data_IF_135213398095
#
_entry.id   IF_135213398095
#
_cell.length_a   1.000
_cell.length_b   1.000
_cell.length_c   1.000
_cell.angle_alpha   90.00
_cell.angle_beta   90.00
_cell.angle_gamma   90.00
#
_symmetry.space_group_name_H-M   'P 1'
#
loop_
_entity.id
_entity.type
_entity.pdbx_description
1 polymer ?
#
# COMPACT_ATOMS: atom_id res chain seq x y z
N UNK A 1 5.53 -0.05 17.36
CA UNK A 1 4.16 0.40 17.63
C UNK A 1 3.58 1.30 17.07
N UNK A 2 2.37 1.71 16.55
CA UNK A 2 1.44 2.14 15.75
C UNK A 2 0.54 3.47 16.45
N UNK A 3 0.45 3.28 18.15
CA UNK A 3 0.00 3.80 18.81
C UNK A 3 0.82 4.01 20.61
N UNK A 4 0.27 5.20 21.13
CA UNK A 4 0.90 4.71 22.76
C UNK A 4 -0.19 4.23 23.18
N UNK A 5 0.63 2.96 24.24
CA UNK A 5 -0.48 2.12 25.12
C UNK A 5 -0.90 0.78 24.14
N UNK A 6 -0.37 0.92 22.67
CA UNK A 6 -0.77 -0.26 22.29
C UNK A 6 0.23 -1.65 22.81
N UNK A 7 -0.67 -2.93 22.81
CA UNK A 7 0.45 -3.95 22.92
C UNK A 7 0.00 -4.56 21.71
N UNK A 8 1.21 -5.08 21.03
CA UNK A 8 0.86 -6.10 20.08
C UNK A 8 0.28 -7.13 20.27
N UNK A 9 0.15 -7.72 19.36
CA UNK A 9 -0.30 -9.52 19.38
C UNK A 9 0.87 -9.82 19.66
N UNK A 10 1.18 -11.24 20.41
CA UNK A 10 2.24 -12.35 20.24
C UNK A 10 3.10 -12.68 19.45
N UNK A 11 2.50 -12.84 18.07
CA UNK A 11 3.31 -13.09 16.98
C UNK A 11 3.56 -12.23 16.01
N UNK A 12 3.21 -10.79 16.48
CA UNK A 12 3.73 -9.75 15.73
C UNK A 12 5.33 -8.86 17.27
N UNK A 13 6.37 -9.61 17.15
CA UNK A 13 7.53 -9.63 18.33
C UNK A 13 8.70 -8.73 17.62
N UNK A 14 8.54 -8.08 16.66
CA UNK A 14 9.15 -6.74 15.59
C UNK A 14 10.29 -7.69 15.30
N UNK A 15 10.17 -9.20 14.87
CA UNK A 15 11.28 -9.22 14.26
C UNK A 15 11.30 -9.17 12.86
N UNK A 16 10.19 -9.09 11.76
CA UNK A 16 9.79 -8.38 11.05
C UNK A 16 10.15 -7.30 10.42
N UNK A 17 10.79 -6.81 9.32
CA UNK A 17 10.96 -5.70 8.59
C UNK A 17 9.55 -4.78 8.46
N UNK A 18 9.33 -3.91 9.81
CA UNK A 18 8.28 -2.57 9.61
C UNK A 18 7.15 -3.38 10.04
N UNK A 19 7.64 -4.02 11.60
CA UNK A 19 6.49 -4.35 12.40
C UNK A 19 6.56 -3.49 13.75
N UNK A 20 5.01 -2.89 13.23
CA UNK A 20 4.42 -1.82 13.88
C UNK A 20 3.52 -2.12 15.21
N UNK A 21 2.94 -3.64 15.24
CA UNK A 21 2.10 -4.30 16.04
C UNK A 21 0.95 -3.73 15.86
N UNK A 22 0.69 -3.36 13.89
CA UNK A 22 -1.23 -2.96 13.67
C UNK A 22 -1.64 -4.16 13.27
N UNK A 23 -2.08 -5.03 13.77
CA UNK A 23 -3.06 -5.84 13.52
C UNK A 23 -4.51 -5.85 13.84
N UNK A 24 -5.41 -5.07 13.93
CA UNK A 24 -6.96 -5.17 14.23
C UNK A 24 -7.85 -6.28 14.30
N UNK A 25 -7.73 -7.41 13.05
CA UNK A 25 -8.30 -8.24 12.65
C UNK A 25 -7.88 -9.37 12.67
N UNK A 26 -5.99 -9.46 13.23
CA UNK A 26 -5.61 -10.49 13.61
C UNK A 26 -5.29 -11.79 11.99
N UNK A 27 -5.60 -10.63 11.09
CA UNK A 27 -5.24 -11.93 9.97
C UNK A 27 -3.77 -12.21 10.02
N UNK A 28 -2.86 -11.93 10.69
CA UNK A 28 -1.29 -12.56 10.82
C UNK A 28 -0.52 -13.14 11.30
N UNK A 29 -2.12 -14.13 12.18
CA UNK A 29 -1.85 -14.94 13.14
C UNK A 29 -1.49 -16.62 12.67
N UNK A 30 -1.98 -16.44 11.37
CA UNK A 30 -1.24 -18.19 11.18
C UNK A 30 0.02 -17.88 10.62
N UNK A 31 0.94 -18.43 11.20
CA UNK A 31 2.10 -18.22 10.96
C UNK A 31 2.34 -19.15 9.42
N UNK A 32 1.76 -20.16 8.92
CA UNK A 32 1.92 -20.79 7.46
C UNK A 32 1.43 -19.41 6.57
N UNK A 33 0.72 -18.58 6.78
CA UNK A 33 0.11 -17.82 5.68
C UNK A 33 1.23 -16.31 5.89
N UNK A 34 1.59 -16.15 6.87
CA UNK A 34 2.39 -14.71 7.24
C UNK A 34 3.70 -14.43 6.67
N UNK A 35 4.62 -15.31 5.71
CA UNK A 35 5.55 -15.10 5.02
C UNK A 35 4.61 -14.68 3.56
N UNK A 36 3.62 -15.07 2.96
CA UNK A 36 3.46 -14.77 2.23
C UNK A 36 2.37 -13.23 2.19
N UNK A 37 1.56 -13.09 3.64
CA UNK A 37 1.41 -11.57 3.61
C UNK A 37 2.23 -10.41 3.48
N UNK A 38 3.33 -11.44 4.00
CA UNK A 38 4.47 -10.42 4.05
C UNK A 38 5.01 -9.70 3.11
N UNK A 39 5.00 -10.70 1.47
CA UNK A 39 5.37 -10.82 0.46
C UNK A 39 4.45 -10.23 -0.64
N UNK A 40 3.54 -10.49 -0.18
CA UNK A 40 2.36 -9.45 -0.90
C UNK A 40 2.17 -8.28 -0.42
N UNK A 41 1.85 -7.70 0.55
CA UNK A 41 3.01 -6.13 1.11
C UNK A 41 4.03 -5.68 0.12
N UNK A 42 5.06 -6.66 0.18
CA UNK A 42 6.10 -5.70 -0.28
C UNK A 42 5.75 -5.94 -1.83
N UNK A 43 5.28 -6.83 -2.69
CA UNK A 43 4.58 -6.26 -4.17
C UNK A 43 3.66 -5.44 -4.47
N UNK A 44 2.65 -5.16 -3.33
CA UNK A 44 2.06 -4.39 -3.74
C UNK A 44 2.45 -2.69 -3.10
N UNK A 45 3.77 -2.90 -2.04
CA UNK A 45 4.21 -1.45 -2.42
C UNK A 45 4.74 -1.43 -3.13
N UNK A 46 5.61 -2.27 -4.02
CA UNK A 46 6.82 -2.38 -5.07
C UNK A 46 5.93 -1.56 -6.31
N UNK A 47 5.32 -2.33 -6.67
CA UNK A 47 4.25 -1.54 -7.62
C UNK A 47 3.51 -0.50 -7.42
N UNK A 48 3.08 0.08 -6.03
CA UNK A 48 2.41 1.43 -6.06
C UNK A 48 3.97 2.52 -6.11
N UNK A 49 4.60 2.11 -5.54
CA UNK A 49 6.34 2.98 -6.10
C UNK A 49 6.67 3.42 -6.96
N UNK A 50 6.22 2.33 -8.03
CA UNK A 50 6.94 2.61 -9.75
C UNK A 50 5.39 3.32 -10.47
N UNK A 51 4.19 3.22 -9.70
CA UNK A 51 2.84 3.60 -9.58
C UNK A 51 2.72 5.24 -9.71
N UNK A 52 2.99 5.57 -8.36
CA UNK A 52 2.71 7.12 -7.90
C UNK A 52 4.26 7.79 -8.48
N UNK A 53 5.87 6.83 -8.89
CA UNK A 53 6.20 8.09 -9.80
C UNK A 53 5.85 8.42 -11.38
N UNK A 54 5.00 7.29 -11.88
CA UNK A 54 4.58 7.13 -13.38
C UNK A 54 3.44 8.23 -13.15
N UNK A 55 2.63 8.38 -12.38
CA UNK A 55 1.63 9.12 -12.39
C UNK A 55 2.04 10.74 -11.89
N UNK A 56 2.84 10.84 -11.41
CA UNK A 56 4.03 12.51 -10.89
C UNK A 56 4.91 12.47 -12.33
N UNK A 57 4.95 11.53 -12.99
CA UNK A 57 6.44 11.98 -14.05
C UNK A 57 4.97 12.21 -15.23
N UNK A 58 3.89 11.43 -15.55
CA UNK A 58 2.86 12.06 -16.47
C UNK A 58 2.43 13.53 -16.12
N UNK A 59 2.13 13.65 -14.82
CA UNK A 59 1.37 14.82 -14.66
C UNK A 59 1.99 16.59 -14.28
N UNK A 60 3.76 15.89 -14.51
CA UNK A 60 4.57 16.93 -14.49
C UNK A 60 4.73 17.57 -16.21
N UNK A 61 4.28 16.50 -17.05
CA UNK A 61 4.59 17.02 -18.66
C UNK A 61 3.55 17.14 -19.02
N UNK A 62 3.11 18.36 -19.14
CA UNK A 62 1.41 18.89 -20.12
C UNK A 62 1.66 18.32 -21.42
N UNK A 63 2.67 17.75 -22.33
CA UNK A 63 2.37 16.72 -23.49
C UNK A 63 2.15 15.51 -23.06
N UNK A 64 2.39 14.50 -22.13
CA UNK A 64 1.73 13.43 -21.99
C UNK A 64 -0.10 13.57 -21.40
N UNK A 65 -0.68 12.58 -21.79
CA UNK A 65 -1.72 12.43 -21.16
C UNK A 65 -1.76 11.89 -19.72
N UNK A 66 -2.95 12.69 -19.09
CA UNK A 66 -2.83 12.19 -17.45
C UNK A 66 -3.05 10.79 -17.14
N UNK A 67 -2.95 9.91 -16.01
CA UNK A 67 -2.85 8.56 -15.94
C UNK A 67 -4.47 8.13 -16.43
N UNK A 68 -5.31 9.13 -16.02
CA UNK A 68 -6.45 8.02 -16.13
C UNK A 68 -7.28 8.43 -17.60
N UNK A 69 -6.30 9.38 -18.59
CA UNK A 69 -6.78 9.16 -19.90
C UNK A 69 -6.21 8.31 -20.64
N UNK A 70 -4.64 8.07 -20.31
CA UNK A 70 -3.15 7.51 -20.57
C UNK A 70 -3.88 5.64 -21.33
N UNK A 71 -5.27 5.62 -20.51
CA UNK A 71 -5.33 4.05 -21.16
C UNK A 71 -6.36 4.40 -22.42
N UNK A 72 -6.80 4.96 -22.51
CA UNK A 72 -7.86 5.47 -23.67
C UNK A 72 -6.72 6.56 -24.61
N UNK A 73 -5.84 6.77 -24.47
CA UNK A 73 -5.17 7.64 -25.68
C UNK A 73 -4.96 6.23 -26.91
N UNK A 74 -4.83 6.90 -28.18
CA UNK A 74 -4.14 6.17 -29.42
C UNK A 74 -3.01 6.17 -29.41
N UNK A 75 -2.82 4.77 -29.62
CA UNK A 75 -1.35 4.16 -29.45
C UNK A 75 -0.57 3.61 -30.46
N UNK A 76 0.47 3.18 -31.08
CA UNK A 76 0.76 2.90 -32.57
C UNK A 76 0.67 1.56 -32.77
N UNK A 77 0.65 0.78 -31.70
CA UNK A 77 0.14 -0.87 -31.45
C UNK A 77 -1.36 -1.56 -30.56
N UNK A 78 -2.45 -1.82 -31.74
CA UNK A 78 -3.86 -2.06 -31.35
C UNK A 78 -4.08 -2.63 -30.17
N UNK A 79 -4.74 -1.86 -29.22
CA UNK A 79 -5.14 -2.28 -27.60
C UNK A 79 -5.40 -3.56 -27.08
N UNK A 80 -5.89 -4.08 -28.47
CA UNK A 80 -6.33 -5.84 -28.02
C UNK A 80 -4.79 -6.63 -28.27
N UNK A 81 -4.17 -6.10 -29.16
CA UNK A 81 -2.71 -7.27 -28.98
C UNK A 81 -1.71 -6.86 -27.99
N UNK A 82 -1.74 -5.35 -27.33
CA UNK A 82 -1.19 -4.79 -26.67
C UNK A 82 -1.42 -5.75 -25.12
N UNK A 83 -2.83 -5.92 -25.27
CA UNK A 83 -3.40 -6.28 -23.86
C UNK A 83 -2.81 -7.88 -23.39
N UNK A 84 -3.09 -8.84 -25.14
CA UNK A 84 -2.57 -10.28 -25.32
C UNK A 84 -0.97 -10.05 -24.57
N UNK A 85 -0.60 -9.17 -25.75
CA UNK A 85 1.14 -9.58 -25.16
C UNK A 85 1.35 -9.33 -23.65
N UNK A 86 0.77 -7.96 -23.19
CA UNK A 86 1.02 -8.02 -21.84
C UNK A 86 0.40 -8.84 -20.77
N UNK A 87 -0.57 -9.81 -21.00
CA UNK A 87 -1.26 -10.85 -20.32
C UNK A 87 -0.08 -11.97 -20.66
N UNK A 88 0.16 -12.27 -21.66
CA UNK A 88 1.32 -13.62 -21.69
C UNK A 88 2.55 -13.32 -21.26
N UNK A 89 3.57 -11.89 -21.38
CA UNK A 89 4.46 -11.65 -21.02
C UNK A 89 4.64 -11.75 -19.22
N UNK A 90 3.91 -10.39 -18.61
CA UNK A 90 3.56 -10.79 -17.13
C UNK A 90 3.02 -12.09 -16.38
N UNK A 91 2.07 -12.90 -17.04
CA UNK A 91 2.06 -14.35 -16.84
C UNK A 91 3.37 -15.39 -17.00
N UNK A 92 3.92 -15.39 -17.73
CA UNK A 92 5.30 -15.78 -17.56
C UNK A 92 6.22 -15.86 -16.74
N UNK A 93 6.46 -14.10 -16.27
CA UNK A 93 7.23 -13.35 -15.04
C UNK A 93 6.98 -13.52 -13.78
N UNK A 94 5.26 -13.69 -13.69
CA UNK A 94 4.53 -14.01 -12.26
C UNK A 94 5.03 -15.59 -11.94
N UNK A 95 4.43 -16.44 -13.04
CA UNK A 95 4.92 -18.13 -12.74
C UNK A 95 5.93 -18.25 -11.87
N UNK A 96 7.06 -17.59 -13.05
CA UNK A 96 8.52 -17.34 -12.25
C UNK A 96 8.81 -17.19 -11.27
N UNK A 97 8.25 -16.07 -10.86
CA UNK A 97 8.30 -15.42 -9.55
C UNK A 97 7.81 -16.44 -8.26
N UNK A 98 6.33 -16.81 -8.52
CA UNK A 98 5.83 -17.43 -7.72
C UNK A 98 6.70 -19.04 -7.18
N UNK A 99 7.23 -19.39 -8.54
CA UNK A 99 7.68 -20.97 -8.28
C UNK A 99 9.11 -20.86 -7.75
N UNK A 100 10.18 -19.38 -7.94
CA UNK A 100 10.92 -19.45 -6.94
C UNK A 100 10.66 -18.84 -5.78
N UNK A 101 9.66 -17.93 -5.14
CA UNK A 101 9.59 -17.87 -3.46
C UNK A 101 8.77 -19.33 -2.88
N UNK A 102 8.03 -19.90 -3.64
CA UNK A 102 7.73 -20.73 -3.48
C UNK A 102 8.93 -22.28 -2.93
N UNK A 103 9.86 -21.53 -3.17
CA UNK A 103 11.18 -22.64 -3.22
C UNK A 103 12.38 -22.07 -2.11
N UNK A 104 12.18 -20.04 -2.26
CA UNK A 104 13.15 -19.89 -1.41
C UNK A 104 12.66 -19.05 -0.55
N UNK A 105 11.71 -18.73 -0.14
CA UNK A 105 10.55 -17.84 0.45
C UNK A 105 11.04 -16.18 0.57
N UNK A 106 11.71 -16.06 -0.57
CA UNK A 106 11.89 -14.54 -1.10
C UNK A 106 11.71 -14.21 -2.52
N UNK A 107 11.04 -13.43 -2.69
CA UNK A 107 11.12 -13.18 -4.32
C UNK A 107 12.60 -12.08 -5.13
N UNK A 108 12.73 -12.66 -6.46
CA UNK A 108 13.90 -12.41 -7.45
C UNK A 108 13.35 -12.65 -8.85
N UNK A 109 13.94 -12.47 -9.77
CA UNK A 109 13.81 -12.78 -11.42
C UNK A 109 14.59 -13.71 -11.46
N UNK A 110 13.88 -14.49 -12.63
CA UNK A 110 15.07 -15.76 -13.13
C UNK A 110 15.38 -16.77 -11.97
N UNK A 111 16.82 -16.94 -12.24
CA UNK A 111 17.37 -17.85 -11.49
C UNK A 111 18.13 -17.07 -9.99
N UNK A 112 17.87 -15.75 -9.96
CA UNK A 112 18.81 -14.79 -8.66
C UNK A 112 17.65 -14.78 -8.06
N UNK A 113 17.19 -15.63 -6.35
CA UNK A 113 16.18 -15.55 -5.19
C UNK A 113 17.45 -15.37 -4.49
N UNK A 114 17.76 -14.10 -3.74
CA UNK A 114 16.76 -12.87 -4.03
C UNK A 114 17.58 -11.64 -5.44
N UNK A 115 16.99 -11.18 -5.86
CA UNK A 115 17.61 -10.80 -7.22
C UNK A 115 17.94 -9.31 -6.60
N UNK A 116 19.50 -9.53 -6.06
CA UNK A 116 20.35 -8.45 -5.60
C UNK A 116 21.31 -7.81 -6.48
N UNK A 117 21.39 -7.61 -7.74
CA UNK A 117 22.88 -7.72 -8.38
C UNK A 117 23.56 -6.52 -7.83
N UNK A 118 23.44 -5.75 -6.70
CA UNK A 118 24.15 -4.14 -6.79
C UNK A 118 24.77 -4.37 -5.24
N UNK A 119 24.60 -5.39 -4.66
CA UNK A 119 24.60 -6.41 -3.04
C UNK A 119 24.05 -5.22 -1.82
N UNK A 120 23.34 -4.45 -2.46
CA UNK A 120 22.84 -3.15 -1.31
C UNK A 120 22.03 -3.90 -0.20
N UNK A 121 21.53 -5.34 0.13
CA UNK A 121 20.67 -5.52 0.79
C UNK A 121 21.07 -5.40 1.86
N UNK A 122 20.45 -4.81 3.07
CA UNK A 122 20.73 -4.91 4.45
C UNK A 122 19.31 -4.85 5.68
N UNK A 123 19.29 -5.24 6.73
CA UNK A 123 18.46 -4.95 7.77
C UNK A 123 17.42 -3.71 7.54
N UNK A 124 18.39 -2.47 7.26
CA UNK A 124 18.40 -1.36 7.44
C UNK A 124 17.45 -0.89 5.77
N UNK A 125 17.84 -1.42 5.06
CA UNK A 125 17.29 -1.28 3.72
C UNK A 125 15.94 -1.71 3.28
N UNK A 126 15.91 -2.89 3.62
CA UNK A 126 14.51 -3.79 3.84
C UNK A 126 13.52 -2.69 4.54
N UNK A 127 13.75 -2.06 5.90
CA UNK A 127 12.66 -0.91 6.43
C UNK A 127 12.51 -0.04 5.26
N UNK A 128 13.42 0.49 4.69
CA UNK A 128 13.35 1.54 4.40
C UNK A 128 12.62 1.56 2.86
N UNK A 129 12.43 0.16 2.48
CA UNK A 129 11.68 -0.23 1.48
C UNK A 129 10.41 -0.56 1.73
N UNK A 130 10.00 -0.83 2.80
CA UNK A 130 8.78 -1.61 3.30
C UNK A 130 8.07 0.43 3.73
N UNK A 131 8.87 0.99 4.67
CA UNK A 131 8.05 2.43 4.80
C UNK A 131 7.25 3.18 3.28
N UNK A 132 8.84 3.15 2.60
CA UNK A 132 8.35 4.12 1.09
C UNK A 132 7.48 3.46 0.40
N UNK A 133 6.93 2.05 0.27
CA UNK A 133 6.22 1.19 -0.50
C UNK A 133 4.89 1.48 0.28
N UNK A 134 4.58 1.32 1.77
CA UNK A 134 3.43 1.24 2.61
C UNK A 134 3.27 2.99 2.04
N UNK A 135 3.96 3.99 2.51
CA UNK A 135 3.44 5.49 1.92
C UNK A 135 3.30 5.69 0.27
N UNK A 136 3.70 4.80 -0.65
CA UNK A 136 3.39 4.99 -2.07
C UNK A 136 2.15 4.33 -2.16
N UNK A 137 1.36 3.05 -1.42
CA UNK A 137 0.18 2.58 -1.36
C UNK A 137 -1.38 3.64 -1.09
N UNK A 138 -0.39 4.40 0.02
CA UNK A 138 -1.34 5.49 0.65
C UNK A 138 -1.93 6.72 -0.67
N UNK A 139 -0.43 7.35 -1.28
CA UNK A 139 -0.23 8.20 -1.97
C UNK A 139 -1.16 7.94 -2.74
N UNK A 140 -0.70 6.47 -3.90
CA UNK A 140 -1.44 6.14 -5.26
C UNK A 140 -3.12 6.23 -5.04
N UNK A 141 -3.93 5.78 -3.38
CA UNK A 141 -4.86 6.00 -3.35
C UNK A 141 -5.59 7.23 -3.33
N UNK A 142 -4.72 8.26 -2.62
CA UNK A 142 -5.05 9.42 -2.50
C UNK A 142 -4.96 10.50 -4.04
N UNK A 143 -4.10 9.97 -4.82
CA UNK A 143 -3.84 10.30 -6.08
C UNK A 143 -5.11 9.87 -7.12
N UNK A 144 -5.79 8.85 -6.93
CA UNK A 144 -7.11 8.20 -7.31
C UNK A 144 -7.86 9.06 -6.76
N UNK A 145 -8.35 8.93 -5.54
CA UNK A 145 -9.26 9.93 -4.87
C UNK A 145 -9.36 11.46 -5.12
N UNK A 146 -8.20 12.27 -5.54
CA UNK A 146 -7.70 13.54 -5.83
C UNK A 146 -8.54 13.38 -7.06
N UNK A 147 -8.40 12.88 -8.54
CA UNK A 147 -8.96 12.79 -9.30
C UNK A 147 -10.68 12.62 -9.11
N UNK A 148 -11.13 11.73 -8.58
CA UNK A 148 -12.51 11.30 -8.42
C UNK A 148 -13.29 12.53 -7.66
N UNK A 149 -12.73 13.13 -7.06
CA UNK A 149 -13.21 14.47 -6.15
C UNK A 149 -13.27 15.82 -6.82
N UNK A 150 -11.87 15.97 -7.12
CA UNK A 150 -11.64 17.23 -7.71
C UNK A 150 -11.65 17.28 -9.32
N UNK A 151 -11.44 16.20 -9.88
CA UNK A 151 -11.07 16.38 -10.88
C UNK A 151 -9.77 16.80 -11.54
N UNK A 152 -8.86 17.03 -10.63
CA UNK A 152 -7.52 17.49 -10.83
C UNK A 152 -6.41 16.90 -10.74
N UNK A 153 -5.12 17.16 -11.83
CA UNK A 153 -3.70 16.44 -11.26
C UNK A 153 -3.20 16.74 -10.01
N UNK A 154 -2.62 15.33 -9.73
CA UNK A 154 -1.71 14.92 -8.43
C UNK A 154 -0.93 16.63 -8.04
N UNK A 155 -0.09 17.32 -8.84
CA UNK A 155 0.33 18.09 -8.47
C UNK A 155 -0.61 20.01 -8.95
N UNK A 156 -1.97 19.44 -9.88
CA UNK A 156 -2.35 20.83 -9.52
C UNK A 156 -3.35 20.74 -8.80
N UNK A 157 -3.44 19.93 -8.10
CA UNK A 157 -4.19 20.01 -6.39
C UNK A 157 -3.28 20.41 -5.52
N UNK A 158 -2.46 19.95 -5.64
CA UNK A 158 -1.01 20.55 -4.50
C UNK A 158 -0.96 22.02 -4.71
N UNK A 159 -0.81 22.46 -5.36
CA UNK A 159 -0.55 23.60 -6.15
C UNK A 159 -1.93 24.88 -5.90
N UNK A 160 -2.88 24.52 -6.15
CA UNK A 160 -4.08 24.97 -5.40
C UNK A 160 -4.53 24.93 -3.69
N UNK A 161 -3.83 23.90 -3.63
CA UNK A 161 -3.90 23.91 -2.19
C UNK A 161 -2.80 25.02 -1.20
N UNK A 162 -1.53 24.84 -1.88
CA UNK A 162 -0.71 25.87 -1.47
C UNK A 162 -0.99 27.15 -1.71
N UNK A 163 -1.88 27.47 -2.82
CA UNK A 163 -2.26 28.90 -2.86
C UNK A 163 -3.43 29.02 -2.37
N UNK A 164 -4.45 28.42 -1.84
CA UNK A 164 -5.15 28.62 -0.72
C UNK A 164 -5.62 27.41 0.66
N UNK A 165 -5.24 26.91 1.16
CA UNK A 165 -5.19 25.90 2.51
C UNK A 165 -6.13 25.48 3.50
N UNK A 166 -6.99 27.14 3.21
CA UNK A 166 -8.19 26.72 4.02
C UNK A 166 -9.68 26.83 3.23
N UNK A 167 -9.57 27.03 2.18
CA UNK A 167 -10.74 26.42 1.46
C UNK A 167 -10.82 25.14 0.46
N UNK A 168 -9.12 25.04 0.03
CA UNK A 168 -8.80 23.53 -0.86
C UNK A 168 -8.45 22.66 0.15
N UNK A 169 -9.40 21.79 0.89
CA UNK A 169 -8.62 20.52 1.47
C UNK A 169 -9.75 19.64 1.24
N UNK A 170 -9.92 18.69 1.92
CA UNK A 170 -10.94 17.49 1.98
C UNK A 170 -12.06 17.69 2.68
N UNK A 171 -11.98 18.31 3.62
CA UNK A 171 -12.87 18.96 4.66
C UNK A 171 -14.08 19.41 3.80
N UNK A 172 -13.52 20.80 2.78
CA UNK A 172 -14.41 21.34 1.71
C UNK A 172 -15.09 20.60 0.63
N UNK A 173 -14.44 19.80 0.37
CA UNK A 173 -14.74 18.74 -0.30
C UNK A 173 -16.22 17.74 -0.33
N UNK A 174 -16.50 17.43 -1.44
CA UNK A 174 -18.20 17.04 -1.47
C UNK A 174 -18.02 15.51 -0.87
N UNK A 175 -16.92 14.99 -0.04
CA UNK A 175 -16.49 14.08 0.90
C UNK A 175 -16.41 14.50 1.93
N UNK A 176 -16.44 15.79 2.33
CA UNK A 176 -15.34 16.50 3.53
C UNK A 176 -16.77 15.92 5.16
N UNK A 177 -17.86 15.67 4.70
CA UNK A 177 -18.79 15.35 5.87
C UNK A 177 -18.68 14.22 6.64
N UNK A 178 -18.08 13.08 5.26
CA UNK A 178 -17.75 11.77 5.80
C UNK A 178 -16.57 11.52 6.36
N UNK A 179 -15.51 12.05 5.82
CA UNK A 179 -14.04 12.50 6.54
C UNK A 179 -13.95 12.75 7.33
N UNK A 180 -14.87 14.08 8.17
CA UNK A 180 -14.98 14.35 9.52
C UNK A 180 -15.44 13.64 10.19
N UNK A 181 -16.55 12.53 9.96
CA UNK A 181 -16.65 11.80 10.54
C UNK A 181 -16.22 10.25 10.89
N UNK A 182 -15.25 10.29 9.85
CA UNK A 182 -14.26 8.84 9.81
C UNK A 182 -13.13 9.33 11.03
N UNK A 183 -12.52 10.88 10.73
CA UNK A 183 -11.88 11.08 11.57
C UNK A 183 -11.73 11.28 12.98
N UNK A 184 -12.90 11.82 13.53
CA UNK A 184 -13.89 11.46 14.89
C UNK A 184 -13.89 10.08 15.19
N UNK A 185 -14.32 9.00 14.52
CA UNK A 185 -14.32 7.49 14.96
C UNK A 185 -12.96 7.41 14.90
N UNK A 186 -11.79 7.68 14.15
CA UNK A 186 -10.12 6.78 14.62
C UNK A 186 -9.88 7.91 15.46
N UNK A 187 -10.33 8.80 15.90
CA UNK A 187 -9.75 9.60 17.01
C UNK A 187 -9.78 8.98 18.35
N UNK A 188 -11.46 8.34 18.63
CA UNK A 188 -12.25 7.70 20.00
C UNK A 188 -11.10 6.27 19.48
N UNK A 189 -11.26 5.66 18.53
CA UNK A 189 -11.02 3.82 18.82
C UNK A 189 -10.18 3.63 19.84
N UNK A 190 -8.65 4.21 19.58
CA UNK A 190 -7.79 4.09 20.60
C UNK A 190 -8.11 3.71 21.84
N UNK A 191 -9.06 5.01 22.44
CA UNK A 191 -9.64 5.37 23.38
C UNK A 191 -10.45 4.10 23.76
N UNK A 192 -11.18 3.77 22.70
CA UNK A 192 -12.34 2.65 22.87
C UNK A 192 -11.64 1.45 23.09
N UNK A 193 -10.41 1.15 22.43
CA UNK A 193 -9.03 -0.02 22.50
C UNK A 193 -8.90 -0.35 23.72
N UNK A 194 -8.37 0.60 24.21
CA UNK A 194 -7.97 0.77 25.70
C UNK A 194 -8.93 0.58 26.92
N UNK A 195 -9.92 1.19 26.99
CA UNK A 195 -11.00 0.76 27.67
C UNK A 195 -11.57 -0.83 27.23
N UNK A 196 -11.86 -1.24 26.42
CA UNK A 196 -12.07 -2.38 26.50
C UNK A 196 -11.21 -2.89 27.26
N UNK A 197 -10.00 -3.14 27.08
CA UNK A 197 -8.96 -4.45 27.60
C UNK A 197 -9.02 -3.90 29.41
N UNK A 198 -9.13 -2.89 29.80
CA UNK A 198 -8.88 -2.59 31.22
C UNK A 198 -10.08 -2.65 31.63
N UNK A 199 -11.50 -3.04 30.56
CA UNK A 199 -12.75 -3.77 31.15
C UNK A 199 -12.82 -5.16 31.52
N UNK A 200 -11.99 -5.40 30.26
CA UNK A 200 -12.34 -7.24 29.90
C UNK A 200 -10.48 -8.08 30.92
N UNK A 201 -10.14 -7.39 32.05
CA UNK A 201 -8.94 -7.72 33.01
C UNK A 201 -7.98 -8.62 31.92
N UNK A 202 -7.60 -7.63 31.05
CA UNK A 202 -6.41 -8.57 30.21
C UNK A 202 -6.43 -10.01 28.95
N UNK A 203 -7.60 -10.41 29.22
CA UNK A 203 -7.92 -11.38 28.21
C UNK A 203 -7.85 -11.13 27.55
N UNK A 204 -6.78 -11.70 26.44
CA UNK A 204 -6.75 -11.68 24.91
C UNK A 204 -8.31 -12.08 24.34
N UNK A 205 -9.08 -11.73 23.64
CA UNK A 205 -9.99 -12.45 22.97
C UNK A 205 -9.43 -13.07 22.05
N UNK A 206 -9.83 -14.26 22.39
CA UNK A 206 -9.19 -15.75 21.18
C UNK A 206 -10.20 -15.59 20.33
N UNK A 207 -9.88 -14.56 19.67
CA UNK A 207 -10.87 -14.66 17.68
C UNK A 207 -10.42 -15.85 17.58
N UNK A 208 -11.12 -16.78 16.99
CA UNK A 208 -10.82 -17.86 16.00
C UNK A 208 -10.10 -17.09 14.42
N UNK A 209 -9.12 -17.89 14.22
CA UNK A 209 -9.33 -17.46 13.02
C UNK A 209 -10.12 -17.69 12.08
N UNK A 210 -10.75 -17.20 10.96
CA UNK A 210 -11.64 -17.41 9.80
C UNK A 210 -10.72 -18.72 9.21
N UNK A 211 -11.62 -19.74 9.22
CA UNK A 211 -10.89 -21.05 8.18
C UNK A 211 -11.14 -21.15 6.84
N UNK A 212 -9.56 -20.71 6.31
CA UNK A 212 -9.46 -20.70 4.80
C UNK A 212 -7.93 -21.48 5.04
#
# INVERSE_FOLDING_TARGET
MWYPGATAPDYLDGSMAGDYGFDPLRLGANKESLPYLQEAELMNGRWAMYATIGVLATDSNPSLPKFWEAGAADYDIDFKTLVVTQVIVMGILEALRIRGFMKTGESGLGANFPFDPAGMDSPAARVKEVKNGRLAMVAFLGMVSQWAVTGMGPIEGFKAHLADPTAVNIYTSAVGGETVAFIAFLSCAPVWLIAQRQLTDGSEEEFKPIPW
#
